data_IF_392503371387
#
_entry.id   IF_392503371387
#
_cell.length_a   1.000
_cell.length_b   1.000
_cell.length_c   1.000
_cell.angle_alpha   90.00
_cell.angle_beta   90.00
_cell.angle_gamma   90.00
#
_symmetry.space_group_name_H-M   'P 1'
#
loop_
_entity.id
_entity.type
_entity.pdbx_description
1 polymer ?
#
# COMPACT_ATOMS: atom_id res chain seq x y z
N UNK A 1 0.75 -16.07 0.98
CA UNK A 1 0.55 -15.51 2.01
C UNK A 1 2.28 -14.40 2.54
N UNK A 2 2.59 -13.92 2.84
CA UNK A 2 3.54 -13.53 3.56
C UNK A 2 4.54 -12.65 2.14
N UNK A 3 3.86 -12.54 1.11
CA UNK A 3 4.85 -11.75 -0.01
C UNK A 3 4.61 -10.17 -0.03
N UNK A 4 5.66 -9.90 0.25
CA UNK A 4 5.47 -8.24 -0.11
C UNK A 4 5.23 -7.55 -1.42
N UNK A 5 4.43 -6.82 -1.04
CA UNK A 5 3.99 -6.08 -2.18
C UNK A 5 4.30 -4.34 -2.50
N UNK A 6 4.78 -3.92 -3.04
CA UNK A 6 5.28 -2.27 -2.26
C UNK A 6 4.47 -1.17 -3.56
N UNK A 7 3.68 -0.10 -3.17
CA UNK A 7 3.30 1.02 -3.64
C UNK A 7 4.15 2.25 -3.44
N UNK A 8 4.22 2.81 -4.83
CA UNK A 8 4.77 3.97 -4.85
C UNK A 8 3.93 5.11 -5.33
N UNK A 9 3.02 5.58 -4.63
CA UNK A 9 1.59 6.16 -5.12
C UNK A 9 1.13 6.87 -3.84
N UNK A 10 0.13 8.01 -4.69
CA UNK A 10 -0.31 9.25 -4.17
C UNK A 10 -1.99 8.59 -3.60
N UNK A 11 -3.03 9.75 -3.16
CA UNK A 11 -3.62 9.36 -3.00
C UNK A 11 -4.84 8.69 -4.18
N UNK A 12 -5.08 7.84 -4.48
CA UNK A 12 -6.29 7.67 -5.71
C UNK A 12 -6.87 6.01 -4.62
N UNK A 13 -8.24 6.00 -5.76
CA UNK A 13 -8.47 5.29 -5.33
C UNK A 13 -7.66 3.79 -5.59
N UNK A 14 -6.97 3.78 -6.71
CA UNK A 14 -6.13 2.24 -6.78
C UNK A 14 -5.18 2.20 -5.94
N UNK A 15 -4.44 2.88 -5.16
CA UNK A 15 -3.98 2.93 -3.95
C UNK A 15 -4.88 2.41 -2.75
N UNK A 16 -6.13 2.92 -2.60
CA UNK A 16 -7.12 2.57 -1.65
C UNK A 16 -7.69 1.42 -1.99
N UNK A 17 -7.76 0.54 -3.07
CA UNK A 17 -8.27 -0.92 -3.62
C UNK A 17 -7.05 -1.75 -3.22
N UNK A 18 -5.64 -1.56 -3.63
CA UNK A 18 -4.35 -2.06 -2.99
C UNK A 18 -4.46 -2.37 -1.56
N UNK A 19 -5.14 -1.55 -0.52
CA UNK A 19 -4.95 -1.94 0.52
C UNK A 19 -5.95 -2.87 0.81
N UNK A 20 -6.89 -3.27 0.41
CA UNK A 20 -7.67 -4.54 0.83
C UNK A 20 -7.40 -5.61 -0.36
N UNK A 21 -7.01 -5.53 -1.25
CA UNK A 21 -6.71 -6.58 -2.10
C UNK A 21 -5.21 -7.18 -1.75
N UNK A 22 -4.42 -6.31 -1.75
CA UNK A 22 -2.56 -7.26 -1.23
C UNK A 22 -3.04 -7.64 0.49
N UNK A 23 -3.42 -6.86 1.05
CA UNK A 23 -3.97 -7.74 2.14
C UNK A 23 -4.70 -8.42 2.99
N UNK A 24 -5.88 -8.42 1.92
CA UNK A 24 -6.91 -9.38 2.15
C UNK A 24 -6.32 -10.64 1.11
N UNK A 25 -5.45 -10.87 0.42
CA UNK A 25 -4.14 -12.17 0.46
C UNK A 25 -3.86 -12.49 0.98
N UNK A 26 -3.34 -11.86 2.23
CA UNK A 26 -2.85 -12.03 3.38
C UNK A 26 -1.18 -11.74 3.03
N UNK A 27 -1.38 -11.29 1.78
CA UNK A 27 0.26 -10.30 1.62
C UNK A 27 0.93 -9.13 2.22
N UNK A 28 2.25 -8.55 2.14
CA UNK A 28 2.22 -7.24 3.35
C UNK A 28 2.53 -6.33 1.82
N UNK A 29 1.35 -5.34 2.25
CA UNK A 29 1.66 -4.11 1.76
C UNK A 29 2.40 -2.83 2.18
N UNK A 30 4.07 -3.01 1.35
CA UNK A 30 5.12 -1.98 1.98
C UNK A 30 4.35 -0.51 1.03
N UNK A 31 3.95 0.75 1.74
CA UNK A 31 3.58 1.84 1.45
C UNK A 31 5.07 2.94 1.26
N UNK A 32 5.90 2.59 -0.21
CA UNK A 32 6.72 3.61 0.25
C UNK A 32 6.62 5.12 0.33
N UNK A 33 7.61 5.75 0.41
CA UNK A 33 6.53 7.29 0.73
C UNK A 33 7.80 7.56 -1.32
N UNK A 34 6.98 8.41 -1.52
CA UNK A 34 7.91 9.13 -3.23
C UNK A 34 8.22 10.72 -3.27
N UNK A 35 8.19 11.15 -1.53
CA UNK A 35 8.88 12.30 -1.57
C UNK A 35 10.50 11.82 -0.82
N UNK A 36 10.70 10.71 -0.71
CA UNK A 36 12.08 10.37 0.06
C UNK A 36 12.87 10.45 -1.37
N UNK A 37 14.47 10.56 -1.45
CA UNK A 37 15.41 10.36 -2.20
C UNK A 37 15.38 9.21 -2.97
N UNK A 38 15.59 8.94 -4.13
CA UNK A 38 15.95 7.81 -5.19
C UNK A 38 16.55 6.49 -4.37
N UNK A 39 17.79 6.73 -3.65
CA UNK A 39 18.38 5.61 -2.90
C UNK A 39 17.60 5.76 -1.54
N UNK A 40 16.69 6.49 -0.77
CA UNK A 40 16.15 6.13 0.35
C UNK A 40 15.04 5.34 0.06
N UNK A 41 14.01 5.40 -1.31
CA UNK A 41 13.35 4.62 -2.07
C UNK A 41 13.39 3.24 -2.51
N UNK A 42 14.78 3.52 -2.87
CA UNK A 42 15.23 1.93 -3.30
C UNK A 42 15.82 1.46 -1.94
N UNK A 43 16.42 1.79 -0.63
CA UNK A 43 16.65 1.22 0.79
C UNK A 43 15.24 0.13 0.46
N UNK A 44 14.45 1.46 0.82
CA UNK A 44 13.15 0.68 1.70
C UNK A 44 12.65 -0.37 0.94
N UNK A 45 12.12 -0.52 -0.45
CA UNK A 45 11.98 -1.50 -1.35
C UNK A 45 12.64 -2.51 -1.41
N UNK A 46 14.01 -2.75 -1.36
CA UNK A 46 14.72 -3.52 -1.10
C UNK A 46 15.19 -4.73 0.40
N UNK A 47 14.84 -3.34 1.12
CA UNK A 47 14.86 -3.95 3.05
C UNK A 47 13.43 -4.84 2.78
N UNK A 48 12.47 -4.03 2.41
CA UNK A 48 11.28 -4.66 2.21
C UNK A 48 11.40 -5.88 1.90
N UNK A 49 12.11 -6.59 0.79
CA UNK A 49 12.44 -7.85 0.14
C UNK A 49 10.76 -7.44 -0.96
N UNK A 50 10.92 -6.35 -1.32
CA UNK A 50 9.44 -6.87 -2.23
C UNK A 50 9.39 -7.39 -3.99
N UNK A 51 8.75 -8.39 -4.00
CA UNK A 51 8.97 -8.78 -5.40
C UNK A 51 7.74 -7.75 -6.82
N UNK A 52 6.94 -7.13 -6.11
CA UNK A 52 6.36 -6.30 -7.04
C UNK A 52 6.39 -5.17 -6.55
N UNK A 53 6.30 -4.26 -7.25
CA UNK A 53 6.42 -2.67 -7.75
C UNK A 53 4.51 -2.24 -8.16
N UNK A 54 3.46 -1.31 -7.68
CA UNK A 54 3.20 -0.45 -7.83
C UNK A 54 3.32 0.66 -8.23
N UNK A 55 2.74 1.48 -8.86
CA UNK A 55 3.56 3.04 -9.42
C UNK A 55 2.66 4.04 -10.29
N UNK A 56 1.84 4.97 -9.06
CA UNK A 56 1.31 5.98 -10.21
C UNK A 56 2.36 6.32 -11.56
N UNK A 57 1.39 6.87 -12.40
CA UNK A 57 2.01 7.29 -13.60
C UNK A 57 3.24 8.27 -13.73
N UNK A 58 2.93 9.65 -13.03
CA UNK A 58 4.03 10.34 -12.39
C UNK A 58 5.12 10.01 -11.98
N UNK A 59 5.00 8.42 -11.54
CA UNK A 59 6.59 8.44 -10.91
C UNK A 59 7.18 7.39 -11.77
N UNK A 60 6.75 6.97 -12.99
CA UNK A 60 7.21 6.61 -13.88
C UNK A 60 9.02 7.14 -13.88
N UNK A 61 8.96 7.79 -14.41
CA UNK A 61 10.50 8.78 -14.61
C UNK A 61 11.26 8.14 -13.43
N UNK A 62 10.79 8.17 -11.88
CA UNK A 62 11.10 7.47 -10.82
C UNK A 62 11.61 6.15 -10.38
N UNK A 63 10.81 5.44 -11.24
CA UNK A 63 11.01 4.31 -11.40
C UNK A 63 11.56 3.38 -12.16
N UNK A 64 11.79 4.29 -13.09
CA UNK A 64 12.78 4.04 -14.30
C UNK A 64 14.34 4.10 -14.09
N UNK A 65 14.59 4.94 -12.93
CA UNK A 65 15.52 5.28 -12.40
C UNK A 65 15.86 4.46 -11.31
N UNK A 66 14.87 3.38 -10.67
CA UNK A 66 15.38 2.69 -9.29
C UNK A 66 15.45 1.01 -10.10
N UNK A 67 14.99 1.17 -10.69
CA UNK A 67 14.63 -0.16 -11.97
C UNK A 67 16.27 -1.32 -11.56
N UNK A 68 17.10 -0.27 -12.28
CA UNK A 68 18.78 -0.86 -11.60
C UNK A 68 19.10 -1.02 -10.37
N UNK A 69 18.75 -0.38 -9.31
CA UNK A 69 18.63 -0.55 -7.97
C UNK A 69 17.63 -1.53 -7.49
N UNK A 70 16.79 -2.68 -7.92
CA UNK A 70 15.66 -3.36 -7.52
C UNK A 70 16.24 -4.54 -7.79
N UNK A 71 16.77 -5.47 -7.69
CA UNK A 71 17.21 -6.85 -8.04
C UNK A 71 16.09 -7.53 -7.83
N UNK A 72 15.45 -7.58 -7.02
CA UNK A 72 14.36 -8.40 -6.28
C UNK A 72 12.57 -8.59 -6.73
N UNK A 73 12.62 -6.96 -7.43
CA UNK A 73 11.35 -6.54 -7.76
C UNK A 73 11.39 -7.49 -9.29
N UNK A 74 10.33 -8.12 -9.76
CA UNK A 74 10.35 -8.77 -10.67
C UNK A 74 9.60 -8.66 -11.38
N UNK A 75 8.20 -7.76 -10.75
CA UNK A 75 7.07 -7.34 -11.39
C UNK A 75 6.72 -6.09 -11.32
N UNK A 76 6.79 -4.74 -12.36
CA UNK A 76 6.36 -3.60 -11.81
C UNK A 76 5.20 -3.29 -13.17
N UNK A 77 4.01 -2.56 -11.81
CA UNK A 77 2.81 -2.43 -12.85
C UNK A 77 2.61 -0.56 -12.59
N UNK A 78 1.77 -0.16 -13.56
CA UNK A 78 1.65 1.53 -13.49
C UNK A 78 0.32 1.32 -13.19
N UNK A 79 -0.18 2.35 -12.09
CA UNK A 79 -1.50 2.72 -11.41
C UNK A 79 -2.43 3.43 -12.63
N UNK A 80 -2.41 3.02 -13.79
CA UNK A 80 -2.64 3.86 -14.85
C UNK A 80 -4.30 3.32 -15.12
N UNK A 81 -4.97 3.59 -16.18
CA UNK A 81 -6.19 3.16 -17.10
C UNK A 81 -5.73 2.65 -18.46
N UNK A 82 -4.64 2.81 -18.69
CA UNK A 82 -4.06 2.37 -20.27
C UNK A 82 -2.73 2.44 -19.82
N UNK A 83 -1.63 1.72 -20.30
CA UNK A 83 -0.47 1.03 -20.52
C UNK A 83 0.47 2.72 -20.58
N UNK A 84 1.44 2.54 -20.04
CA UNK A 84 2.66 3.40 -20.69
C UNK A 84 3.16 3.29 -21.50
N UNK A 85 3.38 1.99 -22.19
CA UNK A 85 4.33 1.24 -23.04
C UNK A 85 4.00 0.15 -23.39
N UNK A 86 4.30 -0.59 -24.49
CA UNK A 86 4.31 -2.04 -25.00
C UNK A 86 4.47 -3.37 -23.65
N UNK A 87 5.07 -2.42 -23.18
CA UNK A 87 6.31 -3.41 -21.91
C UNK A 87 5.68 -3.46 -20.53
N UNK A 88 4.64 -2.72 -20.55
CA UNK A 88 4.75 -1.88 -19.03
C UNK A 88 3.12 -2.60 -18.42
N UNK A 89 3.07 -3.53 -17.51
CA UNK A 89 2.02 -3.93 -17.06
C UNK A 89 0.92 -2.10 -16.51
N UNK A 90 -0.40 -2.77 -16.86
CA UNK A 90 -1.00 -1.47 -16.97
C UNK A 90 -2.28 -2.01 -15.57
N UNK A 91 -2.44 -1.19 -14.18
CA UNK A 91 -3.57 -2.07 -13.36
C UNK A 91 -5.25 -2.47 -14.13
N UNK A 92 -5.55 -1.45 -14.66
CA UNK A 92 -6.95 -1.72 -15.27
C UNK A 92 -6.74 -2.99 -16.78
N UNK A 93 -5.82 -3.40 -16.42
CA UNK A 93 -6.03 -4.28 -17.55
C UNK A 93 -6.02 -5.56 -17.32
N UNK A 94 -4.86 -5.74 -15.94
CA UNK A 94 -4.68 -6.85 -15.40
C UNK A 94 -6.01 -7.18 -14.44
N UNK A 95 -6.81 -6.33 -14.06
CA UNK A 95 -8.32 -5.84 -13.33
C UNK A 95 -9.34 -6.77 -14.24
N UNK A 96 -9.09 -6.02 -15.35
CA UNK A 96 -10.32 -6.25 -16.58
C UNK A 96 -9.88 -7.52 -17.31
N UNK A 97 -9.04 -8.69 -17.08
CA UNK A 97 -8.97 -9.73 -17.72
C UNK A 97 -9.11 -11.06 -16.82
N UNK A 98 -9.38 -10.48 -15.70
CA UNK A 98 -10.02 -11.12 -14.48
C UNK A 98 -11.68 -11.20 -14.56
N UNK A 99 -12.30 -12.39 -14.09
CA UNK A 99 -13.21 -12.61 -14.47
C UNK A 99 -13.81 -13.75 -12.93
N UNK A 100 -14.83 -13.81 -12.28
CA UNK A 100 -15.31 -14.94 -11.46
C UNK A 100 -14.98 -14.45 -10.38
N UNK A 101 -15.76 -15.47 -8.62
CA UNK A 101 -15.40 -14.85 -7.25
C UNK A 101 -14.22 -15.12 -7.06
N UNK A 102 -13.38 -13.82 -6.19
CA UNK A 102 -12.64 -14.42 -5.45
C UNK A 102 -12.99 -15.21 -4.17
N UNK A 103 -11.87 -16.13 -3.79
CA UNK A 103 -11.85 -16.54 -2.83
C UNK A 103 -10.86 -16.28 -2.03
N UNK A 104 -11.01 -15.55 -0.85
CA UNK A 104 -10.12 -15.01 -0.12
C UNK A 104 -9.47 -16.20 0.90
N UNK A 105 -8.32 -16.35 1.11
CA UNK A 105 -7.01 -16.92 1.53
C UNK A 105 -7.52 -16.96 3.36
N UNK A 106 -7.81 -17.89 4.09
CA UNK A 106 -7.51 -17.75 5.41
C UNK A 106 -6.61 -17.74 6.30
N UNK A 107 -6.39 -17.05 7.20
CA UNK A 107 -4.94 -16.78 7.52
C UNK A 107 -4.82 -16.43 9.04
N UNK A 108 -3.94 -16.88 10.34
CA UNK A 108 -4.04 -16.32 11.51
C UNK A 108 -4.36 -14.08 11.29
N UNK A 109 -5.12 -14.02 12.45
CA UNK A 109 -5.10 -12.56 12.35
C UNK A 109 -4.07 -11.72 13.20
N UNK A 110 -2.91 -12.67 13.46
CA UNK A 110 -1.23 -11.70 13.68
C UNK A 110 -0.46 -11.95 12.53
N UNK A 111 -0.92 -12.49 11.26
CA UNK A 111 -0.07 -12.10 10.16
C UNK A 111 0.33 -10.65 9.88
N UNK A 112 0.93 -10.38 9.10
CA UNK A 112 1.76 -9.39 9.07
C UNK A 112 0.76 -8.95 7.53
N UNK A 113 0.52 -7.45 7.63
CA UNK A 113 -0.53 -6.80 6.91
C UNK A 113 0.36 -5.39 5.80
N UNK A 114 0.90 -4.66 7.18
CA UNK A 114 1.33 -3.98 6.45
C UNK A 114 2.58 -3.13 7.15
N UNK A 115 3.40 -2.81 6.18
CA UNK A 115 5.13 -2.16 6.39
C UNK A 115 4.84 -0.76 5.96
N UNK A 116 5.57 -0.47 6.63
CA UNK A 116 5.46 1.41 7.11
C UNK A 116 6.86 1.50 7.81
N UNK A 117 7.56 2.87 6.94
CA UNK A 117 9.23 2.96 7.25
C UNK A 117 8.62 4.44 7.68
N UNK A 118 9.80 4.33 8.93
CA UNK A 118 9.80 5.84 9.57
C UNK A 118 10.77 6.75 9.01
N UNK A 119 11.35 7.91 8.87
CA UNK A 119 12.58 8.51 8.93
C UNK A 119 12.81 8.37 10.06
N UNK A 120 14.06 7.86 9.94
CA UNK A 120 14.69 7.76 11.51
C UNK A 120 15.48 9.15 11.64
N UNK A 121 15.77 9.60 13.09
CA UNK A 121 16.25 10.74 13.18
C UNK A 121 17.83 10.61 13.05
N UNK A 122 18.35 9.26 13.01
CA UNK A 122 19.75 8.85 12.92
C UNK A 122 20.16 7.69 12.10
N UNK A 123 20.57 7.72 10.87
CA UNK A 123 20.64 6.42 10.05
C UNK A 123 19.40 6.37 8.87
N UNK A 124 19.50 4.84 8.57
CA UNK A 124 18.56 4.39 7.63
C UNK A 124 17.20 4.12 7.97
N UNK A 125 16.18 4.18 6.78
CA UNK A 125 14.37 4.45 7.37
C UNK A 125 14.48 2.95 8.52
N UNK A 126 13.61 2.92 9.77
CA UNK A 126 13.49 2.06 10.31
C UNK A 126 11.53 1.35 9.82
N UNK A 127 11.64 -0.08 9.50
CA UNK A 127 10.41 -0.75 9.29
C UNK A 127 9.64 -0.89 10.00
N UNK A 128 8.18 -0.72 10.19
CA UNK A 128 7.03 -0.81 11.23
C UNK A 128 6.69 -2.12 10.77
N UNK A 129 6.00 -3.29 11.50
CA UNK A 129 5.37 -4.07 10.78
C UNK A 129 4.09 -4.25 11.27
N UNK A 130 2.74 -3.79 10.69
CA UNK A 130 1.16 -4.38 11.66
C UNK A 130 0.96 -5.53 10.95
N UNK A 131 0.15 -6.02 12.04
CA UNK A 131 -0.64 -7.32 12.04
C UNK A 131 -2.22 -6.74 11.48
N UNK A 132 -3.09 -7.71 11.01
CA UNK A 132 -4.30 -7.87 10.78
C UNK A 132 -5.21 -7.58 11.98
N UNK A 133 -4.83 -7.76 13.43
CA UNK A 133 -5.30 -7.52 14.51
C UNK A 133 -4.89 -6.41 14.78
N UNK A 134 -3.97 -5.43 14.55
CA UNK A 134 -3.42 -4.18 15.11
C UNK A 134 -4.31 -3.27 13.97
N UNK A 135 -4.75 -3.72 13.05
CA UNK A 135 -4.85 -2.68 12.06
C UNK A 135 -6.46 -2.73 12.64
N UNK A 136 -7.11 -4.17 12.45
CA UNK A 136 -8.85 -3.88 13.34
C UNK A 136 -8.54 -3.18 14.20
N UNK A 137 -7.98 -3.23 15.13
CA UNK A 137 -8.03 -3.06 16.97
C UNK A 137 -7.93 -1.21 16.48
N UNK A 138 -7.24 -1.08 15.61
CA UNK A 138 -6.97 0.41 15.54
C UNK A 138 -8.40 0.95 15.00
N UNK A 139 -8.84 0.30 14.22
CA UNK A 139 -9.59 0.43 13.33
C UNK A 139 -11.25 1.07 14.26
N UNK A 140 -11.25 0.22 15.10
CA UNK A 140 -12.33 0.12 16.10
C UNK A 140 -12.02 1.14 17.32
N UNK A 141 -10.99 1.08 17.36
CA UNK A 141 -10.97 2.21 18.22
C UNK A 141 -10.72 3.56 17.99
N UNK A 142 -10.23 4.15 16.99
CA UNK A 142 -10.42 5.43 16.57
C UNK A 142 -11.60 5.76 15.85
N UNK A 143 -12.23 4.54 15.59
CA UNK A 143 -13.93 5.08 14.93
C UNK A 143 -14.95 5.67 16.43
N UNK A 144 -14.46 5.11 17.45
CA UNK A 144 -14.91 5.75 18.83
C UNK A 144 -15.30 6.77 18.84
N UNK A 145 -16.31 7.64 19.44
CA UNK A 145 -16.82 8.83 19.57
C UNK A 145 -15.91 9.56 20.44
N UNK A 146 -15.17 9.25 21.46
CA UNK A 146 -13.78 9.92 21.32
C UNK A 146 -12.89 9.91 21.04
N UNK A 147 -12.86 9.49 19.49
CA UNK A 147 -11.67 9.30 18.66
C UNK A 147 -11.87 10.92 17.24
N UNK A 148 -12.16 9.89 16.56
CA UNK A 148 -12.85 10.36 15.28
C UNK A 148 -14.43 10.45 14.91
N UNK A 149 -15.08 9.60 15.81
CA UNK A 149 -16.41 9.77 16.14
C UNK A 149 -17.33 9.89 14.48
N UNK A 150 -16.93 9.03 13.60
CA UNK A 150 -17.54 8.33 12.38
C UNK A 150 -18.97 8.22 12.42
N UNK A 151 -19.53 8.61 11.56
CA UNK A 151 -21.22 7.96 11.46
C UNK A 151 -21.12 7.63 9.89
N UNK A 152 -22.01 6.67 9.52
CA UNK A 152 -22.80 6.28 8.36
C UNK A 152 -23.05 7.17 7.41
N UNK A 153 -23.23 8.29 7.90
CA UNK A 153 -23.79 9.62 7.62
C UNK A 153 -22.27 10.62 6.98
N UNK A 154 -21.37 9.98 7.06
CA UNK A 154 -20.12 11.26 7.41
C UNK A 154 -19.29 10.82 6.01
N UNK A 155 -19.13 12.02 5.23
CA UNK A 155 -17.76 11.73 3.87
C UNK A 155 -16.68 12.36 4.53
N UNK A 156 -15.93 11.07 4.12
CA UNK A 156 -14.13 11.34 5.03
C UNK A 156 -13.32 11.72 3.43
N UNK A 157 -12.43 12.68 3.76
CA UNK A 157 -11.66 13.06 2.55
C UNK A 157 -10.48 12.56 3.38
N UNK A 158 -9.47 11.79 3.49
CA UNK A 158 -8.04 11.54 3.99
C UNK A 158 -7.08 12.77 3.31
N UNK A 159 -6.49 13.60 3.85
CA UNK A 159 -5.72 14.64 3.41
C UNK A 159 -4.24 13.66 3.81
N UNK A 160 -4.26 13.17 5.16
CA UNK A 160 -2.88 12.46 4.85
C UNK A 160 -2.29 11.66 4.12
N UNK A 161 -1.12 11.43 3.64
CA UNK A 161 -0.87 10.72 2.72
C UNK A 161 -1.06 9.39 3.14
N UNK A 162 -1.81 8.25 1.85
CA UNK A 162 -1.91 6.64 2.47
C UNK A 162 -0.76 6.71 2.00
N UNK A 163 1.18 6.55 1.73
CA UNK A 163 1.99 6.16 1.72
C UNK A 163 2.79 6.41 3.65
N UNK A 164 1.85 7.30 4.53
CA UNK A 164 2.94 7.99 5.23
C UNK A 164 1.82 6.95 6.67
N UNK A 165 1.84 6.39 7.43
CA UNK A 165 1.88 5.32 8.57
C UNK A 165 0.18 5.33 8.41
N UNK A 166 -0.12 4.40 7.06
CA UNK A 166 -1.07 4.17 6.65
C UNK A 166 -2.69 4.52 6.77
N UNK A 167 -2.10 6.19 6.27
CA UNK A 167 -2.89 7.07 6.57
C UNK A 167 -3.85 7.11 7.84
N UNK A 168 -3.12 7.30 9.11
CA UNK A 168 -3.84 7.17 10.17
C UNK A 168 -5.27 5.76 10.45
N UNK A 169 -4.53 5.21 9.90
CA UNK A 169 -5.76 4.36 9.84
C UNK A 169 -7.35 4.31 9.12
N UNK A 170 -7.06 6.04 8.20
CA UNK A 170 -8.55 6.13 7.93
C UNK A 170 -9.04 5.14 6.62
N UNK A 171 -8.29 4.65 6.23
CA UNK A 171 -8.86 3.39 4.63
C UNK A 171 -9.45 2.48 5.49
N UNK A 172 -9.41 2.37 6.69
CA UNK A 172 -10.33 1.43 7.45
C UNK A 172 -11.13 1.82 8.74
N UNK A 173 -11.05 2.94 9.22
CA UNK A 173 -11.58 3.73 10.14
C UNK A 173 -13.32 3.46 9.59
N UNK A 174 -12.96 4.41 8.18
CA UNK A 174 -14.46 5.06 7.82
C UNK A 174 -15.07 4.05 7.76
N UNK A 175 -14.84 2.76 6.20
CA UNK A 175 -15.68 1.88 6.55
C UNK A 175 -15.94 0.66 7.46
N UNK A 176 -15.03 1.00 8.70
CA UNK A 176 -15.96 0.50 10.17
C UNK A 176 -16.81 1.26 10.48
N UNK A 177 -17.23 2.54 10.38
CA UNK A 177 -18.18 3.16 10.97
C UNK A 177 -19.27 3.38 10.01
N UNK A 178 -19.40 2.94 8.68
CA UNK A 178 -20.65 2.43 7.59
C UNK A 178 -19.65 3.30 6.46
#
# INVERSE_FOLDING_TARGET
PGDRVTTLAWNTHRHLELFYAVTGLGAVLHTANPRLSDEQIAYTINHAGSGVLLYDRNLAAVVERLKPQLPQVGIFVSLTAQPLDDATLCYEDLIGAESGPLEWPVFGENAAAFLCYTSGTTGDPKGVLYSHRAIVLHAMGAGLNAAFGFTAFDVVMPCSSLYHATAWGLPFVAPVCG
#
